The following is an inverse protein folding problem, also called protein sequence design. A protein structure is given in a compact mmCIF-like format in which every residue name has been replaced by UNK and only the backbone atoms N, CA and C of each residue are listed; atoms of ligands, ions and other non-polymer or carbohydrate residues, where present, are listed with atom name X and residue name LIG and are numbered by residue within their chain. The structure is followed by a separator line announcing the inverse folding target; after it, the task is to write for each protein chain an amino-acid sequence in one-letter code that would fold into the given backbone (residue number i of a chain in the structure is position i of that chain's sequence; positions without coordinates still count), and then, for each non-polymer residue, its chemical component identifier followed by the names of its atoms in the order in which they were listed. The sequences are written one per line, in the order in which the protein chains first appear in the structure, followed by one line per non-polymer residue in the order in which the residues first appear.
data_IF_143942593691
#
_entry.id   IF_143942593691
#
_cell.length_a   1.000
_cell.length_b   1.000
_cell.length_c   1.000
_cell.angle_alpha   90.00
_cell.angle_beta   90.00
_cell.angle_gamma   90.00
#
_symmetry.space_group_name_H-M   'P 1'
#
loop_
_entity.id
_entity.type
_entity.pdbx_description
1 polymer ?
#
# COMPACT_ATOMS: atom_id res chain seq x y z
N UNK A 1 8.45 -28.51 5.57
CA UNK A 1 8.79 -27.75 4.64
C UNK A 1 10.01 -26.43 4.97
N UNK A 2 11.09 -27.02 4.77
CA UNK A 2 12.34 -26.01 4.47
C UNK A 2 12.37 -25.25 3.41
N UNK A 3 11.65 -23.83 3.83
CA UNK A 3 12.26 -22.63 3.23
C UNK A 3 13.75 -22.80 2.84
N UNK A 4 14.25 -23.05 2.02
CA UNK A 4 15.45 -22.67 1.81
C UNK A 4 16.42 -21.23 2.57
N UNK A 5 17.66 -21.47 3.13
CA UNK A 5 17.47 -19.81 3.99
C UNK A 5 17.83 -19.21 3.16
N UNK A 6 18.25 -19.18 1.98
CA UNK A 6 18.03 -17.89 0.72
C UNK A 6 17.16 -17.26 0.53
N UNK A 7 16.34 -18.07 0.26
CA UNK A 7 14.57 -17.65 -0.01
C UNK A 7 13.87 -16.93 1.08
N UNK A 8 14.01 -17.06 2.40
CA UNK A 8 13.98 -16.02 3.70
C UNK A 8 14.56 -14.58 3.73
N UNK A 9 16.27 -14.88 3.02
CA UNK A 9 16.86 -13.63 3.02
C UNK A 9 16.14 -12.77 1.81
N UNK A 10 16.12 -13.11 1.08
CA UNK A 10 15.48 -12.66 -0.53
C UNK A 10 14.46 -12.22 0.02
N UNK A 11 12.79 -12.93 0.71
CA UNK A 11 11.65 -12.04 1.40
C UNK A 11 11.82 -10.90 1.79
N UNK A 12 12.77 -10.81 3.35
CA UNK A 12 13.24 -9.79 4.04
C UNK A 12 13.63 -8.60 3.61
N UNK A 13 14.98 -9.03 2.48
CA UNK A 13 15.30 -7.77 2.06
C UNK A 13 14.60 -7.28 1.20
N UNK A 14 13.04 -7.89 0.14
CA UNK A 14 12.44 -7.65 -0.56
C UNK A 14 10.88 -6.44 -0.05
N UNK A 15 10.89 -6.86 1.38
CA UNK A 15 10.04 -6.37 2.13
C UNK A 15 10.43 -4.90 2.66
N UNK A 16 12.04 -4.81 3.34
CA UNK A 16 12.51 -3.95 3.67
C UNK A 16 13.04 -2.76 2.61
N UNK A 17 13.12 -3.66 1.60
CA UNK A 17 13.42 -2.41 0.51
C UNK A 17 12.24 -1.57 -0.54
N UNK A 18 10.96 -2.84 -0.32
CA UNK A 18 9.18 -2.11 -0.69
C UNK A 18 9.00 -1.30 0.38
N UNK A 19 8.79 -1.62 1.54
CA UNK A 19 8.79 -0.86 2.71
C UNK A 19 9.40 0.92 2.30
N UNK A 20 10.68 0.90 2.65
CA UNK A 20 11.31 1.92 2.16
C UNK A 20 11.12 3.09 0.64
N UNK A 21 10.90 2.22 -0.14
CA UNK A 21 10.91 2.72 -1.30
C UNK A 21 9.23 3.39 -1.74
N UNK A 22 8.06 2.39 -1.09
CA UNK A 22 6.97 3.03 -0.91
C UNK A 22 6.60 4.29 0.12
N UNK A 23 7.19 4.37 1.37
CA UNK A 23 7.37 5.48 2.19
C UNK A 23 8.36 7.07 1.30
N UNK A 24 9.00 6.45 0.93
CA UNK A 24 9.95 7.15 0.27
C UNK A 24 9.76 8.11 -0.84
N UNK A 25 8.65 7.02 -1.70
CA UNK A 25 7.63 7.75 -2.66
C UNK A 25 6.68 8.59 -1.68
N UNK A 26 5.90 8.30 -0.70
CA UNK A 26 4.49 8.96 -0.49
C UNK A 26 5.28 10.31 0.32
N UNK A 27 6.66 9.76 0.92
CA UNK A 27 7.00 11.15 1.89
C UNK A 27 7.49 12.29 0.33
N UNK A 28 7.88 11.65 -0.56
CA UNK A 28 8.83 12.79 -1.72
C UNK A 28 7.49 13.28 -2.52
N UNK A 29 6.76 12.32 -2.23
CA UNK A 29 5.43 12.67 -3.44
C UNK A 29 4.43 13.94 -2.58
N UNK A 30 4.25 13.40 -1.44
CA UNK A 30 3.39 14.63 -0.39
C UNK A 30 4.19 15.77 0.04
N UNK A 31 5.60 15.99 -0.27
CA UNK A 31 6.59 17.14 0.10
C UNK A 31 6.03 18.45 -1.36
N UNK A 32 5.89 17.24 -2.64
CA UNK A 32 6.30 17.85 -3.64
C UNK A 32 4.94 18.56 -4.55
N UNK A 33 4.03 17.85 -4.22
CA UNK A 33 2.78 18.17 -5.08
C UNK A 33 1.98 18.19 -4.02
N UNK A 34 0.71 19.05 -4.21
CA UNK A 34 -0.76 19.40 -3.87
C UNK A 34 -1.60 18.11 -4.24
N UNK A 35 -1.09 16.66 -3.54
CA UNK A 35 -1.48 15.46 -3.73
C UNK A 35 -3.27 15.34 -4.06
N UNK A 36 -3.67 16.58 -2.80
CA UNK A 36 -5.16 16.21 -1.99
C UNK A 36 -6.25 16.82 -3.14
N UNK A 37 -5.36 17.48 -4.08
CA UNK A 37 -6.20 18.42 -5.22
C UNK A 37 -7.09 17.73 -5.89
N UNK A 38 -5.89 16.88 -6.58
CA UNK A 38 -5.91 15.83 -7.78
C UNK A 38 -6.67 14.73 -7.43
N UNK A 39 -7.65 14.28 -8.14
CA UNK A 39 -7.90 12.31 -7.95
C UNK A 39 -6.93 11.22 -8.37
N UNK A 40 -5.90 11.69 -8.93
CA UNK A 40 -4.99 11.15 -9.47
C UNK A 40 -3.76 10.97 -8.50
N UNK A 41 -3.65 11.91 -7.53
CA UNK A 41 -2.40 11.91 -6.19
C UNK A 41 -3.25 11.69 -5.28
N UNK A 42 -4.38 12.10 -5.11
CA UNK A 42 -5.17 11.54 -3.98
C UNK A 42 -5.48 9.65 -3.63
N UNK A 43 -5.06 8.95 -4.91
CA UNK A 43 -5.06 7.51 -5.14
C UNK A 43 -3.45 6.95 -5.49
N UNK A 44 -2.86 7.67 -6.21
CA UNK A 44 -1.31 7.53 -5.80
C UNK A 44 -0.47 7.07 -4.00
N UNK A 45 -1.01 8.52 -3.90
CA UNK A 45 -0.61 8.16 -2.33
C UNK A 45 -1.32 7.94 -1.43
N UNK A 46 -2.80 7.42 -1.76
CA UNK A 46 -3.55 6.12 -0.77
C UNK A 46 -3.03 4.72 -1.03
N UNK A 47 -2.73 4.50 -2.37
CA UNK A 47 -2.22 2.90 -2.71
C UNK A 47 -1.14 2.66 -1.94
N UNK A 48 -0.26 3.83 -2.64
CA UNK A 48 1.21 3.95 -1.97
C UNK A 48 1.27 3.62 -0.11
N UNK A 49 0.88 4.66 0.44
CA UNK A 49 0.47 4.54 1.92
C UNK A 49 -0.05 3.23 2.06
N UNK A 50 -1.00 2.52 1.43
CA UNK A 50 -1.55 1.14 2.27
C UNK A 50 -0.51 0.15 2.20
N UNK A 51 0.19 0.22 0.46
CA UNK A 51 0.99 -0.86 0.29
C UNK A 51 2.34 -0.58 1.52
N UNK A 52 2.87 0.66 1.49
CA UNK A 52 3.38 0.76 2.36
C UNK A 52 3.61 0.13 4.15
N UNK A 53 2.47 0.64 4.33
CA UNK A 53 1.57 -0.19 5.40
C UNK A 53 1.59 -1.24 5.55
N UNK A 54 1.35 -2.38 4.68
CA UNK A 54 1.25 -3.48 4.63
C UNK A 54 2.82 -4.24 4.86
N UNK A 55 3.77 -3.60 4.32
CA UNK A 55 5.27 -4.56 4.45
C UNK A 55 5.80 -3.61 5.60
N UNK A 56 6.14 -2.99 6.03
CA UNK A 56 5.86 -2.55 7.39
C UNK A 56 5.79 -3.35 8.78
N UNK A 57 4.11 -3.79 8.54
CA UNK A 57 3.28 -4.99 9.16
C UNK A 57 4.14 -5.87 9.03
N UNK A 58 4.26 -6.62 7.79
CA UNK A 58 5.31 -7.72 7.21
C UNK A 58 6.85 -7.89 8.72
N UNK A 59 7.29 -6.40 7.92
CA UNK A 59 8.83 -6.27 8.75
C UNK A 59 8.40 -6.24 10.18
N UNK A 60 7.45 -5.64 10.49
CA UNK A 60 7.63 -5.43 12.08
C UNK A 60 7.13 -6.51 12.69
N UNK A 61 5.99 -7.73 11.94
CA UNK A 61 5.67 -8.69 12.51
C UNK A 61 7.38 -10.04 12.44
N UNK A 62 8.50 -9.41 11.68
CA UNK A 62 9.88 -10.05 12.08
C UNK A 62 10.44 -10.09 13.29
N UNK A 63 10.72 -8.49 13.25
CA UNK A 63 11.69 -8.16 14.18
C UNK A 63 10.36 -8.33 15.80
N UNK A 64 9.25 -8.00 15.68
CA UNK A 64 8.42 -8.22 16.72
C UNK A 64 7.43 -9.08 16.67
N UNK A 65 7.39 -10.42 17.08
CA UNK A 65 6.53 -11.42 16.86
C UNK A 65 5.28 -11.49 17.55
N UNK A 66 5.86 -11.02 18.72
CA UNK A 66 4.87 -10.81 19.80
C UNK A 66 3.97 -9.40 20.00
N UNK A 67 3.95 -8.79 19.09
CA UNK A 67 3.18 -7.41 18.57
C UNK A 67 1.91 -7.70 19.45
N UNK A 68 1.18 -6.90 20.41
CA UNK A 68 0.14 -7.36 21.13
C UNK A 68 -0.97 -6.41 20.01
N UNK A 69 -1.81 -7.20 19.77
CA UNK A 69 -3.52 -6.52 19.12
C UNK A 69 -3.04 -6.90 17.60
N UNK A 70 -2.35 -8.28 17.11
CA UNK A 70 -1.35 -8.02 16.01
C UNK A 70 -2.55 -8.19 14.66
N UNK A 71 -3.79 -9.06 15.74
CA UNK A 71 -5.46 -9.59 14.72
C UNK A 71 -6.26 -8.09 14.53
N UNK A 72 -6.00 -7.29 14.85
CA UNK A 72 -6.81 -5.85 14.79
C UNK A 72 -5.72 -5.24 14.16
N UNK A 73 -4.36 -5.31 13.84
CA UNK A 73 -3.64 -4.15 12.77
C UNK A 73 -4.14 -5.19 11.19
N UNK A 74 -4.06 -6.46 11.76
CA UNK A 74 -4.24 -6.68 9.97
C UNK A 74 -5.62 -7.25 9.81
N UNK A 75 -6.92 -7.12 10.23
CA UNK A 75 -8.34 -6.16 9.82
C UNK A 75 -8.06 -5.19 9.75
N UNK A 76 -7.80 -4.17 10.17
CA UNK A 76 -7.52 -2.54 9.60
C UNK A 76 -6.52 -2.46 8.72
N UNK A 77 -5.56 -3.00 8.17
CA UNK A 77 -4.62 -2.92 7.03
C UNK A 77 -5.47 -3.37 5.71
N UNK A 78 -6.27 -4.60 6.15
CA UNK A 78 -7.19 -5.47 5.07
C UNK A 78 -8.54 -4.68 4.41
N UNK A 79 -8.82 -3.90 5.65
CA UNK A 79 -9.98 -2.85 5.55
C UNK A 79 -9.96 -1.96 4.86
N UNK A 80 -8.38 -1.13 5.04
CA UNK A 80 -7.77 -0.11 4.04
C UNK A 80 -7.29 -0.28 2.54
N UNK A 81 -6.83 -1.56 2.87
CA UNK A 81 -7.09 -2.30 1.50
C UNK A 81 -8.23 -2.45 0.51
N UNK A 82 -8.99 -3.19 1.22
CA UNK A 82 -10.50 -2.82 0.21
C UNK A 82 -10.60 -1.50 -0.25
N UNK A 83 -11.25 -0.53 0.72
CA UNK A 83 -11.24 0.83 0.66
C UNK A 83 -10.84 1.20 -0.69
N UNK A 84 -9.33 1.34 -0.36
CA UNK A 84 -8.53 1.73 -2.07
C UNK A 84 -8.60 1.10 -3.00
N UNK A 85 -9.31 -0.43 -3.15
CA UNK A 85 -9.49 -1.40 -4.18
C UNK A 85 -10.63 -0.94 -4.92
N UNK A 86 -11.79 -0.85 -3.59
CA UNK A 86 -13.41 -0.10 -4.36
C UNK A 86 -13.30 1.30 -4.87
N UNK A 87 -12.51 1.86 -4.06
CA UNK A 87 -12.22 3.61 -4.83
C UNK A 87 -11.72 3.64 -6.22
N UNK A 88 -10.61 2.53 -6.43
CA UNK A 88 -10.10 2.48 -7.43
C UNK A 88 -10.95 2.00 -8.56
N UNK A 89 -11.88 0.97 -8.28
CA UNK A 89 -12.95 0.18 -9.11
C UNK A 89 -13.86 1.57 -9.72
N UNK A 90 -14.51 2.03 -8.68
CA UNK A 90 -15.52 3.16 -9.23
C UNK A 90 -14.75 4.24 -9.56
N UNK A 91 -13.29 4.57 -9.44
CA UNK A 91 -12.63 5.69 -10.51
C UNK A 91 -12.68 5.34 -11.91
N UNK A 92 -12.30 3.95 -12.17
CA UNK A 92 -12.07 3.31 -13.44
C UNK A 92 -13.51 3.26 -14.05
N UNK A 93 -14.66 3.27 -13.69
CA UNK A 93 -16.29 3.24 -14.02
C UNK A 93 -16.08 4.54 -14.25
N UNK A 94 -15.98 5.74 -13.49
CA UNK A 94 -16.39 6.71 -13.86
C UNK A 94 -15.50 7.35 -15.27
N UNK A 95 -14.55 7.05 -15.03
CA UNK A 95 -13.61 7.96 -16.20
C UNK A 95 -14.61 6.82 -17.60
N UNK A 96 -14.29 5.77 -17.59
CA UNK A 96 -15.08 4.56 -18.33
C UNK A 96 -16.52 5.29 -19.30
N UNK A 97 -17.33 5.88 -18.48
CA UNK A 97 -18.72 6.37 -18.21
C UNK A 97 -18.58 8.10 -19.13
N UNK A 98 -17.42 8.69 -18.87
CA UNK A 98 -16.84 9.98 -18.95
C UNK A 98 -16.25 9.41 -20.63
N UNK A 99 -16.00 8.64 -20.77
CA UNK A 99 -15.09 8.61 -22.51
C UNK A 99 -16.25 8.17 -22.99
N UNK A 100 -17.13 7.42 -22.78
CA UNK A 100 -18.63 6.90 -23.61
C UNK A 100 -19.54 8.54 -24.14
N UNK A 101 -19.42 9.02 -23.24
CA UNK A 101 -20.05 10.18 -23.72
C UNK A 101 -19.63 11.63 -24.54
N UNK A 102 -17.87 11.56 -24.70
CA UNK A 102 -17.41 12.27 -25.61
C UNK A 102 -17.62 11.03 -26.88
N UNK A 103 -17.74 10.18 -27.41
CA UNK A 103 -18.03 9.64 -28.53
C UNK A 103 -19.13 9.44 -29.22
#
# INVERSE_FOLDING_TARGET
MDVLPQLRVVFEVLLVVGALASWGFVIRYTATYRWWETEIGRHLISWSSVVGAFLTYYVLVFIWPTIPGRMWIRLFLFVALIAVIVWRLVMFERLRWRSKKEK
#
